data_IF_076432838022
#
_entry.id   IF_076432838022
#
_cell.length_a   1.000
_cell.length_b   1.000
_cell.length_c   1.000
_cell.angle_alpha   90.00
_cell.angle_beta   90.00
_cell.angle_gamma   90.00
#
_symmetry.space_group_name_H-M   'P 1'
#
loop_
_entity.id
_entity.type
_entity.pdbx_description
1 polymer ?
#
# COMPACT_ATOMS: atom_id res chain seq x y z
N UNK A 1 -17.27 -6.01 -5.93
CA UNK A 1 -17.38 -5.64 -4.43
C UNK A 1 -17.22 -6.72 -3.61
N UNK A 2 -16.13 -6.76 -2.46
CA UNK A 2 -16.28 -8.07 -1.43
C UNK A 2 -16.04 -9.72 -2.07
N UNK A 3 -15.67 -9.75 -2.99
CA UNK A 3 -15.28 -10.97 -4.08
C UNK A 3 -15.18 -12.36 -3.32
N UNK A 4 -14.19 -12.30 -2.81
CA UNK A 4 -13.29 -12.96 -1.57
C UNK A 4 -13.47 -12.83 -0.11
N UNK A 5 -14.15 -11.58 0.18
CA UNK A 5 -14.15 -11.18 1.51
C UNK A 5 -14.20 -11.92 2.68
N UNK A 6 -13.73 -12.43 3.98
CA UNK A 6 -13.47 -12.96 4.75
C UNK A 6 -12.87 -15.03 4.26
N UNK A 7 -12.17 -15.05 3.04
CA UNK A 7 -11.63 -15.89 2.57
C UNK A 7 -10.35 -16.43 3.20
N UNK A 8 -10.70 -16.65 4.31
CA UNK A 8 -9.49 -16.97 5.38
C UNK A 8 -8.38 -18.37 5.04
N UNK A 9 -9.10 -19.02 4.35
CA UNK A 9 -7.90 -20.28 3.44
C UNK A 9 -7.30 -20.05 2.89
N UNK A 10 -7.55 -18.48 1.93
CA UNK A 10 -7.27 -18.48 0.48
C UNK A 10 -5.64 -18.17 0.42
N UNK A 11 -4.32 -18.68 0.38
CA UNK A 11 -3.27 -18.88 0.15
C UNK A 11 -2.30 -18.17 -1.11
N UNK A 12 -3.32 -18.18 -2.12
CA UNK A 12 -2.98 -17.68 -3.45
C UNK A 12 -3.96 -17.53 -4.13
N UNK A 13 -4.20 -16.82 -5.14
CA UNK A 13 -4.90 -16.20 -6.62
C UNK A 13 -4.26 -15.37 -7.32
N UNK A 14 -4.51 -16.05 -8.65
CA UNK A 14 -4.33 -15.81 -10.00
C UNK A 14 -5.06 -15.06 -10.68
N UNK A 15 -4.47 -13.11 -10.80
CA UNK A 15 -5.85 -12.52 -11.34
C UNK A 15 -5.65 -12.52 -12.87
N UNK A 16 -6.51 -12.84 -13.63
CA UNK A 16 -6.40 -12.83 -15.13
C UNK A 16 -5.95 -11.40 -15.85
N UNK A 17 -5.59 -11.55 -16.71
CA UNK A 17 -4.80 -10.16 -17.13
C UNK A 17 -6.21 -9.44 -18.01
N UNK A 18 -7.48 -9.70 -18.11
CA UNK A 18 -8.60 -9.28 -18.63
C UNK A 18 -9.33 -8.37 -17.27
N UNK A 19 -8.83 -8.21 -15.85
CA UNK A 19 -9.29 -7.52 -14.95
C UNK A 19 -9.08 -6.22 -14.97
N UNK A 20 -9.90 -5.28 -14.65
CA UNK A 20 -9.04 -3.90 -15.15
C UNK A 20 -8.99 -3.37 -13.43
N UNK A 21 -9.81 -3.56 -12.49
CA UNK A 21 -10.45 -3.01 -11.23
C UNK A 21 -10.55 -4.09 -9.82
N UNK A 22 -9.67 -3.83 -9.16
CA UNK A 22 -9.73 -4.74 -7.51
C UNK A 22 -11.20 -3.61 -7.01
N UNK A 23 -11.85 -4.41 -6.82
CA UNK A 23 -12.92 -3.83 -6.37
C UNK A 23 -12.99 -3.96 -4.62
N UNK A 24 -14.29 -2.85 -4.46
CA UNK A 24 -13.98 -2.52 -2.69
C UNK A 24 -13.90 -3.61 -1.54
N UNK A 25 -13.05 -4.20 -1.07
CA UNK A 25 -12.82 -4.94 -0.08
C UNK A 25 -12.80 -6.49 -0.76
N UNK A 26 -12.52 -6.43 -1.99
CA UNK A 26 -12.19 -7.59 -2.67
C UNK A 26 -11.93 -8.88 -1.79
N UNK A 27 -10.45 -8.87 -0.90
CA UNK A 27 -9.70 -9.63 -0.43
C UNK A 27 -9.52 -9.41 0.76
N UNK A 28 -10.68 -8.51 1.79
CA UNK A 28 -10.59 -8.10 3.02
C UNK A 28 -10.69 -9.39 3.58
N UNK A 29 -9.87 -9.24 4.87
CA UNK A 29 -9.35 -10.08 5.73
C UNK A 29 -9.13 -11.51 4.95
N UNK A 30 -8.69 -11.75 4.31
CA UNK A 30 -7.68 -13.16 3.66
C UNK A 30 -6.31 -13.39 4.68
N UNK A 31 -6.59 -13.63 5.46
CA UNK A 31 -6.18 -13.61 6.49
C UNK A 31 -4.36 -14.59 6.48
N UNK A 32 -4.59 -15.75 5.52
CA UNK A 32 -3.86 -16.42 4.59
C UNK A 32 -3.35 -16.56 3.40
N UNK A 33 -3.57 -15.12 3.08
CA UNK A 33 -3.03 -14.76 1.46
C UNK A 33 -1.40 -13.96 1.94
N UNK A 34 -0.87 -14.89 1.27
CA UNK A 34 0.77 -14.65 1.42
C UNK A 34 1.09 -14.23 0.35
N UNK A 35 0.86 -14.04 -1.14
CA UNK A 35 1.26 -13.09 -1.97
C UNK A 35 0.17 -13.04 -3.42
N UNK A 36 0.08 -12.53 -3.62
CA UNK A 36 -0.62 -11.94 -5.00
C UNK A 36 -0.20 -11.00 -6.14
N UNK A 37 -0.37 -11.65 -7.35
CA UNK A 37 0.10 -11.16 -8.45
C UNK A 37 -1.04 -10.39 -9.02
N UNK A 38 -1.09 -8.27 -8.89
CA UNK A 38 -1.65 -7.71 -9.44
C UNK A 38 -1.15 -7.20 -11.19
N UNK A 39 -2.34 -7.89 -12.15
CA UNK A 39 -1.76 -7.71 -13.64
C UNK A 39 -1.82 -5.83 -13.82
N UNK A 40 -0.83 -5.41 -14.99
CA UNK A 40 -0.61 -4.42 -15.41
C UNK A 40 -2.38 -3.82 -15.88
N UNK A 41 -3.11 -4.61 -15.82
CA UNK A 41 -4.12 -3.94 -16.30
C UNK A 41 -5.35 -3.98 -15.55
N UNK A 42 -4.70 -3.75 -14.00
CA UNK A 42 -5.70 -3.23 -13.28
C UNK A 42 -5.23 -1.62 -12.89
N UNK A 43 -6.22 -0.66 -13.18
CA UNK A 43 -6.06 0.56 -12.69
C UNK A 43 -6.27 0.85 -11.53
N UNK A 44 -7.15 0.33 -10.58
CA UNK A 44 -7.81 0.74 -9.37
C UNK A 44 -7.78 -0.31 -8.79
N UNK A 45 -7.35 -0.29 -7.50
CA UNK A 45 -7.12 -0.86 -6.14
C UNK A 45 -8.24 -0.14 -4.93
N UNK A 46 -9.83 -0.51 -4.75
CA UNK A 46 -10.67 -0.20 -3.71
C UNK A 46 -10.56 0.07 -2.35
N UNK A 47 -11.13 0.75 -1.81
CA UNK A 47 -11.09 1.03 -0.66
C UNK A 47 -11.20 -0.79 0.28
N UNK A 48 -10.42 -0.62 1.58
CA UNK A 48 -10.13 -2.01 1.92
C UNK A 48 -9.87 -3.11 1.02
N UNK A 49 -9.95 -3.16 0.03
CA UNK A 49 -9.37 -4.28 -1.63
C UNK A 49 -8.17 -5.57 -0.66
N UNK A 50 -7.25 -4.94 0.57
CA UNK A 50 -6.48 -6.24 1.01
C UNK A 50 -6.37 -5.86 2.76
N UNK A 51 -7.53 -5.08 3.09
CA UNK A 51 -7.49 -4.60 4.69
C UNK A 51 -7.60 -6.29 5.32
N UNK A 52 -6.80 -6.22 6.41
CA UNK A 52 -6.53 -7.35 7.05
C UNK A 52 -5.96 -9.06 6.63
N UNK A 53 -5.10 -8.55 5.32
CA UNK A 53 -4.27 -10.08 4.33
C UNK A 53 -2.91 -9.86 5.83
N UNK A 54 -3.36 -10.51 6.41
CA UNK A 54 -2.08 -10.58 7.63
C UNK A 54 -0.71 -10.98 7.36
N UNK A 55 -1.10 -12.46 6.57
CA UNK A 55 0.16 -13.25 6.12
C UNK A 55 0.92 -12.60 4.81
N UNK A 56 0.15 -11.11 4.03
CA UNK A 56 0.49 -10.71 3.13
C UNK A 56 1.91 -10.17 3.01
N UNK A 57 2.88 -10.93 2.49
CA UNK A 57 4.33 -10.28 2.67
C UNK A 57 5.25 -9.52 1.53
N UNK A 58 4.71 -9.82 0.37
CA UNK A 58 4.85 -8.82 -0.50
C UNK A 58 4.12 -8.58 -1.55
N UNK A 59 3.74 -7.26 -2.48
CA UNK A 59 2.72 -7.10 -3.00
C UNK A 59 2.98 -5.69 -4.19
N UNK A 60 2.86 -5.90 -5.42
CA UNK A 60 3.59 -5.21 -6.04
C UNK A 60 2.07 -4.13 -6.61
N UNK A 61 1.95 -3.66 -6.67
CA UNK A 61 1.30 -1.85 -7.23
C UNK A 61 1.18 -1.87 -8.89
N UNK A 62 0.28 -2.41 -9.57
CA UNK A 62 0.63 -1.89 -10.88
C UNK A 62 1.32 -0.35 -11.35
N UNK A 63 1.59 0.23 -12.52
CA UNK A 63 2.33 1.14 -12.75
C UNK A 63 1.03 2.03 -13.76
N UNK A 64 -0.27 1.48 -13.62
CA UNK A 64 -1.62 2.07 -14.21
C UNK A 64 -2.63 2.57 -12.98
N UNK A 65 -2.23 2.51 -11.49
CA UNK A 65 -2.81 2.54 -10.31
C UNK A 65 -2.39 4.40 -10.01
N UNK A 66 -3.58 4.82 -10.13
CA UNK A 66 -2.78 6.49 -9.65
C UNK A 66 -3.49 6.90 -8.23
N UNK A 67 -4.07 6.11 -7.32
CA UNK A 67 -4.13 6.43 -6.53
C UNK A 67 -4.14 5.14 -5.14
N UNK A 68 -3.31 5.14 -3.78
CA UNK A 68 -3.89 4.58 -3.33
C UNK A 68 -4.93 4.79 -1.94
N UNK A 69 -6.25 4.10 -2.05
CA UNK A 69 -7.26 4.16 -1.76
C UNK A 69 -7.53 3.81 0.29
N UNK A 70 -8.74 4.65 0.92
CA UNK A 70 -8.33 4.64 1.93
C UNK A 70 -8.40 3.00 2.77
N UNK A 71 -7.80 2.44 3.48
CA UNK A 71 -7.44 1.18 4.05
C UNK A 71 -7.11 0.10 3.19
N UNK A 72 -6.66 0.44 1.73
CA UNK A 72 -6.70 -0.62 0.78
C UNK A 72 -5.54 -1.42 1.29
N UNK A 73 -4.40 -1.44 2.14
CA UNK A 73 -3.62 -2.30 3.13
C UNK A 73 -3.68 -2.28 4.56
N UNK A 74 -4.47 -1.94 5.21
CA UNK A 74 -4.65 -1.69 6.66
C UNK A 74 -4.79 -2.86 7.02
N UNK A 75 -3.22 -3.54 7.67
CA UNK A 75 -3.73 -4.55 8.91
C UNK A 75 -2.70 -5.49 8.18
N UNK A 76 -2.21 -5.47 6.89
CA UNK A 76 -0.90 -6.01 6.53
C UNK A 76 0.81 -6.51 7.21
N UNK A 77 -0.22 -6.93 8.31
CA UNK A 77 0.92 -7.45 9.45
C UNK A 77 2.74 -8.05 8.93
N UNK A 78 2.06 -8.89 7.66
CA UNK A 78 3.57 -9.13 7.73
C UNK A 78 4.24 -8.73 6.43
N UNK A 79 3.39 -7.65 5.76
CA UNK A 79 4.13 -6.46 4.85
C UNK A 79 5.12 -5.69 5.25
N UNK A 80 6.68 -6.32 4.75
CA UNK A 80 7.67 -6.04 4.99
C UNK A 80 8.20 -4.13 4.51
N UNK A 81 8.25 -3.86 3.01
CA UNK A 81 8.36 -3.51 2.25
C UNK A 81 7.06 -3.10 1.20
N UNK A 82 7.10 -1.70 0.74
CA UNK A 82 6.12 -1.48 -0.55
C UNK A 82 6.93 -0.22 -1.21
N UNK A 83 6.82 -0.22 -2.52
CA UNK A 83 7.20 0.49 -3.47
C UNK A 83 5.96 1.06 -4.04
N UNK A 84 6.17 2.33 -3.94
CA UNK A 84 4.69 3.35 -4.57
C UNK A 84 4.99 3.60 -6.11
N UNK A 85 4.10 3.35 -6.91
CA UNK A 85 4.68 3.62 -8.48
C UNK A 85 4.67 4.69 -8.84
N UNK A 86 5.44 5.46 -9.46
CA UNK A 86 5.18 6.82 -10.31
C UNK A 86 4.31 7.48 -10.73
N UNK A 87 2.84 6.63 -11.32
CA UNK A 87 1.84 6.75 -11.31
C UNK A 87 0.94 7.28 -10.25
N UNK A 88 1.27 7.03 -9.05
CA UNK A 88 0.53 7.82 -7.97
C UNK A 88 0.74 9.06 -7.64
N UNK A 89 -0.08 9.61 -7.02
CA UNK A 89 -0.50 10.79 -6.94
C UNK A 89 -1.17 11.13 -5.71
N UNK A 90 -2.12 10.28 -4.85
CA UNK A 90 -2.56 10.28 -3.38
C UNK A 90 -2.47 8.75 -2.74
N UNK A 91 -2.23 9.18 -1.38
CA UNK A 91 -2.15 8.32 -0.50
C UNK A 91 -3.53 8.55 0.02
N UNK A 92 -3.85 7.50 0.58
CA UNK A 92 -5.29 8.03 0.97
C UNK A 92 -5.44 7.52 2.96
N UNK A 93 -6.87 8.05 3.53
CA UNK A 93 -6.24 7.56 5.23
C UNK A 93 -6.25 6.38 5.56
N UNK A 94 -5.37 6.16 6.57
CA UNK A 94 -5.10 4.31 6.65
C UNK A 94 -4.68 3.61 5.97
N UNK A 95 -4.11 4.11 4.92
CA UNK A 95 -4.03 3.52 3.39
C UNK A 95 -2.88 2.12 4.35
N UNK A 96 -1.92 1.85 4.86
CA UNK A 96 -0.88 1.05 5.41
C UNK A 96 -1.09 1.04 6.78
N UNK A 97 -2.27 1.65 7.78
CA UNK A 97 -2.30 1.29 9.50
C UNK A 97 -2.15 -0.24 9.63
N UNK A 98 -1.28 -0.22 10.55
CA UNK A 98 -1.02 -1.34 11.07
C UNK A 98 -0.26 -2.61 10.75
N UNK A 99 0.49 -1.69 9.59
CA UNK A 99 1.43 -3.06 8.87
C UNK A 99 2.58 -2.73 10.24
N UNK A 100 2.37 -3.83 10.53
CA UNK A 100 3.19 -3.77 11.61
C UNK A 100 4.82 -4.01 11.57
N UNK A 101 5.08 -4.99 10.32
CA UNK A 101 6.40 -5.56 9.97
C UNK A 101 7.06 -4.42 8.89
N UNK A 102 6.36 -3.22 8.40
CA UNK A 102 6.83 -2.34 7.66
C UNK A 102 7.48 -1.54 7.62
N UNK A 103 9.33 -2.12 7.29
CA UNK A 103 9.95 -1.54 7.46
C UNK A 103 10.66 -0.13 6.49
N UNK A 104 10.39 -0.53 4.99
CA UNK A 104 10.55 0.40 4.35
C UNK A 104 9.70 1.11 2.97
N UNK A 105 9.40 2.08 2.96
CA UNK A 105 8.68 2.51 1.46
C UNK A 105 9.30 3.24 0.95
N UNK A 106 9.13 3.19 -0.20
CA UNK A 106 9.80 4.06 -1.11
C UNK A 106 8.81 4.88 -1.99
N UNK A 107 8.63 6.16 -1.92
CA UNK A 107 7.66 7.07 -2.48
C UNK A 107 8.29 7.76 -3.93
N UNK A 108 6.86 7.85 -4.88
CA UNK A 108 7.30 8.37 -6.51
C UNK A 108 7.63 9.77 -6.55
N UNK A 109 8.24 10.57 -7.58
CA UNK A 109 8.47 11.68 -7.85
C UNK A 109 7.21 12.63 -8.03
N UNK A 110 6.14 12.30 -8.22
CA UNK A 110 4.74 12.55 -8.63
C UNK A 110 3.89 12.75 -7.07
N UNK A 111 4.00 11.99 -6.34
CA UNK A 111 3.15 12.44 -5.40
C UNK A 111 2.71 13.38 -4.76
N UNK A 112 1.47 13.87 -4.45
CA UNK A 112 1.34 15.02 -4.42
C UNK A 112 0.34 15.12 -2.65
N UNK A 113 -0.33 14.15 -2.11
CA UNK A 113 -0.83 14.04 -1.05
C UNK A 113 -0.79 12.76 -0.41
N UNK A 114 -0.38 13.00 0.86
CA UNK A 114 -0.28 11.70 1.78
C UNK A 114 -1.05 12.03 3.32
N UNK A 115 -2.36 11.79 2.88
CA UNK A 115 -2.65 11.62 4.39
C UNK A 115 -1.99 11.41 5.47
N UNK A 116 -1.99 12.18 7.03
CA UNK A 116 -1.32 12.08 7.50
C UNK A 116 -1.13 10.72 8.85
N UNK A 117 -2.53 10.45 8.65
CA UNK A 117 -2.85 8.92 9.36
C UNK A 117 -2.53 7.41 8.60
N UNK A 118 -1.45 7.70 6.63
CA UNK A 118 -1.60 6.76 6.32
C UNK A 118 -0.53 5.58 6.43
N UNK A 119 0.79 6.16 7.36
CA UNK A 119 1.20 4.75 8.08
C UNK A 119 1.01 5.12 9.56
N UNK A 120 -0.40 5.22 9.83
CA UNK A 120 -0.35 5.56 11.68
C UNK A 120 -0.37 3.44 12.19
N UNK A 121 0.15 3.51 12.90
CA UNK A 121 0.80 2.21 13.58
C UNK A 121 1.73 1.42 13.01
N UNK A 122 2.74 1.81 12.28
CA UNK A 122 3.71 1.23 11.71
C UNK A 122 5.05 1.15 12.48
N UNK A 123 5.11 0.36 13.84
CA UNK A 123 6.04 0.68 14.50
C UNK A 123 7.53 0.08 13.89
N UNK A 124 7.63 -0.06 13.07
CA UNK A 124 8.91 -1.06 12.45
C UNK A 124 9.30 -0.13 11.21
N UNK A 125 8.67 1.12 10.89
CA UNK A 125 8.82 1.81 9.86
C UNK A 125 9.98 2.35 10.14
N UNK A 126 11.65 2.37 9.76
CA UNK A 126 12.71 2.89 9.69
C UNK A 126 13.34 3.80 8.94
N UNK A 127 12.69 3.51 7.41
CA UNK A 127 13.59 4.20 6.52
C UNK A 127 11.99 4.63 5.19
N UNK A 128 11.92 5.89 4.74
CA UNK A 128 10.94 6.15 3.64
C UNK A 128 12.00 6.84 2.65
N UNK A 129 12.51 6.34 1.15
CA UNK A 129 12.79 6.75 0.52
C UNK A 129 12.18 7.77 -0.50
N UNK A 130 12.85 8.92 -0.84
CA UNK A 130 11.88 10.35 -1.31
C UNK A 130 13.11 10.15 -2.67
N UNK A 131 12.85 10.99 -3.30
CA UNK A 131 13.48 11.40 -4.49
C UNK A 131 14.78 12.07 -4.22
N UNK A 132 15.56 11.90 -4.95
CA UNK A 132 16.45 13.31 -4.70
C UNK A 132 16.58 14.94 -4.74
N UNK A 133 16.89 15.83 -3.80
CA UNK A 133 16.64 17.02 -3.65
C UNK A 133 15.14 17.36 -3.45
N UNK A 134 14.23 16.25 -2.97
CA UNK A 134 12.80 16.19 -2.41
C UNK A 134 12.69 16.13 -1.40
N UNK A 135 13.66 16.27 -0.03
CA UNK A 135 13.07 15.99 1.50
C UNK A 135 12.51 16.88 1.34
N UNK A 136 12.80 18.11 1.56
CA UNK A 136 11.61 19.30 1.84
C UNK A 136 10.16 19.14 1.50
N UNK A 137 9.97 19.19 0.36
CA UNK A 137 8.87 18.69 -0.28
C UNK A 137 8.12 17.15 0.59
N UNK A 138 8.92 16.15 0.93
CA UNK A 138 8.42 15.65 1.84
C UNK A 138 7.78 15.63 2.77
N UNK A 139 8.95 16.44 3.73
CA UNK A 139 8.19 16.35 5.36
C UNK A 139 7.11 17.50 5.24
N UNK A 140 7.15 18.42 4.43
CA UNK A 140 5.61 19.27 4.03
C UNK A 140 4.25 17.86 4.05
N UNK A 141 4.86 16.77 3.28
CA UNK A 141 3.40 15.66 2.97
C UNK A 141 3.69 14.52 3.84
N UNK A 142 4.72 14.74 4.81
CA UNK A 142 4.68 13.08 5.73
C UNK A 142 4.73 14.12 6.94
N UNK A 143 3.78 13.29 8.25
CA UNK A 143 4.23 14.07 9.67
C UNK A 143 5.13 14.11 10.35
N UNK A 144 5.26 15.08 11.29
CA UNK A 144 6.84 15.14 11.39
C UNK A 144 7.45 14.25 12.54
N UNK A 145 6.85 13.16 12.69
CA UNK A 145 7.40 11.88 13.69
C UNK A 145 7.96 10.82 12.72
N UNK A 146 7.84 11.39 11.60
CA UNK A 146 8.43 10.49 10.28
C UNK A 146 9.60 11.12 9.58
N UNK A 147 10.09 12.22 9.49
CA UNK A 147 10.68 13.20 8.77
C UNK A 147 12.39 12.61 8.91
N UNK A 148 12.67 11.53 11.00
CA UNK A 148 13.52 11.03 10.84
C UNK A 148 14.17 10.13 10.04
N UNK A 149 13.09 9.63 9.66
CA UNK A 149 13.06 8.14 8.46
C UNK A 149 13.22 8.44 6.84
N UNK A 150 13.32 9.79 7.00
CA UNK A 150 13.03 10.22 5.23
C UNK A 150 14.47 10.09 5.10
N UNK A 151 14.82 9.23 3.19
CA UNK A 151 16.07 9.39 2.85
C UNK A 151 16.13 9.55 1.50
N UNK A 152 17.06 10.25 0.99
CA UNK A 152 17.33 10.57 -0.33
C UNK A 152 17.98 9.50 -1.37
N UNK A 153 17.08 8.93 -2.30
CA UNK A 153 17.88 8.26 -3.23
C UNK A 153 17.77 8.86 -5.19
#
# INVERSE_FOLDING_TARGET
>A
HYAFNVCTSLKSIIIPESVIKIGIGAFRCCTSLKSITIPESVAEIGCYAFMGCKELKNITIPKSVTKIEQNAFKGCASLKSITIPESVREIEEYAFEGCTSLTTVILPVGLKEINLTAFYKCPSLSTIYVPAEKTDYYKELLPEKLHDKIVER
#
